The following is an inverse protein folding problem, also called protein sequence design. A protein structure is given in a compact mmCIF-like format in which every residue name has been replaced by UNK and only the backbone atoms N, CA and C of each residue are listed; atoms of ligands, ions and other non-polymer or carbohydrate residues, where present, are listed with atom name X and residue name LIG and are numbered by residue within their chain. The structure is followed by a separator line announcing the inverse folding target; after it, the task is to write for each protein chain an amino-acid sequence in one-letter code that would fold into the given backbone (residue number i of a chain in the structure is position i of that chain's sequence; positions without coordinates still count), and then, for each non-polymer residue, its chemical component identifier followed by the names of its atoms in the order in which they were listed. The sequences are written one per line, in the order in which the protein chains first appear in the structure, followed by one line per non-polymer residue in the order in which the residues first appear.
data_IF_483173203400
#
_entry.id   IF_483173203400
#
_cell.length_a   1.000
_cell.length_b   1.000
_cell.length_c   1.000
_cell.angle_alpha   90.00
_cell.angle_beta   90.00
_cell.angle_gamma   90.00
#
_symmetry.space_group_name_H-M   'P 1'
#
loop_
_entity.id
_entity.type
_entity.pdbx_description
1 polymer ?
#
# COMPACT_ATOMS: atom_id res chain seq x y z
N UNK A 1 5.76 -2.72 19.28
CA UNK A 1 7.43 -2.33 19.26
C UNK A 1 8.22 -3.53 19.67
N UNK A 2 9.43 -4.45 19.02
CA UNK A 2 10.60 -5.39 19.74
C UNK A 2 11.32 -5.25 20.93
N UNK A 3 11.75 -5.75 21.80
CA UNK A 3 12.49 -5.73 22.76
C UNK A 3 13.81 -5.64 21.87
N UNK A 4 15.04 -4.75 22.40
CA UNK A 4 16.11 -5.06 21.69
C UNK A 4 16.95 -5.70 22.50
N UNK A 5 17.03 -5.89 23.41
CA UNK A 5 17.23 -7.26 24.69
C UNK A 5 16.73 -8.74 23.95
N UNK A 6 15.82 -8.91 23.44
CA UNK A 6 15.58 -9.77 22.68
C UNK A 6 16.11 -10.20 21.47
N UNK A 7 16.14 -9.33 20.28
CA UNK A 7 16.33 -9.08 19.00
C UNK A 7 18.15 -9.58 19.93
N UNK A 8 18.85 -8.79 20.49
CA UNK A 8 19.97 -9.48 21.35
C UNK A 8 20.45 -10.95 21.21
N UNK A 9 19.71 -11.13 21.91
CA UNK A 9 20.02 -12.71 22.28
C UNK A 9 19.23 -13.88 21.33
N UNK A 10 18.59 -13.44 20.18
CA UNK A 10 17.83 -14.10 19.36
C UNK A 10 19.40 -13.90 17.96
N UNK A 11 20.11 -12.81 18.27
CA UNK A 11 21.17 -12.47 17.33
C UNK A 11 22.48 -13.55 17.60
N UNK A 12 22.67 -13.43 19.31
CA UNK A 12 23.68 -13.53 19.83
C UNK A 12 23.72 -15.37 19.82
N UNK A 13 22.83 -16.04 20.37
CA UNK A 13 22.17 -17.37 21.11
C UNK A 13 22.01 -18.15 19.94
N UNK A 14 20.82 -17.95 18.79
CA UNK A 14 20.28 -18.50 17.69
C UNK A 14 20.99 -18.17 16.40
N UNK A 15 21.32 -17.30 15.63
CA UNK A 15 21.49 -16.47 14.51
C UNK A 15 23.43 -16.97 14.30
N UNK A 16 24.38 -16.51 16.07
CA UNK A 16 25.67 -16.71 15.72
C UNK A 16 25.89 -18.24 16.29
N UNK A 17 24.90 -18.80 16.87
CA UNK A 17 25.52 -20.44 16.94
C UNK A 17 25.26 -21.45 15.34
N UNK A 18 24.68 -20.25 14.31
CA UNK A 18 25.12 -21.27 12.96
C UNK A 18 26.15 -21.47 12.63
N UNK A 19 26.82 -21.88 11.63
CA UNK A 19 28.30 -21.60 10.62
C UNK A 19 28.76 -20.69 10.15
N UNK A 20 29.98 -20.53 10.07
CA UNK A 20 30.61 -19.13 10.15
C UNK A 20 30.49 -18.96 8.97
N UNK A 21 30.38 -19.56 7.50
CA UNK A 21 30.02 -20.09 6.34
C UNK A 21 28.73 -20.10 5.95
N UNK A 22 27.77 -19.91 6.85
CA UNK A 22 26.09 -19.58 6.86
C UNK A 22 26.11 -18.24 6.13
N UNK A 23 25.31 -18.00 4.82
CA UNK A 23 25.07 -16.84 4.40
C UNK A 23 23.80 -15.92 5.08
N UNK A 24 23.95 -14.60 4.93
CA UNK A 24 22.77 -13.56 5.64
C UNK A 24 22.49 -13.02 4.34
N UNK A 25 21.47 -12.70 4.45
CA UNK A 25 20.88 -12.33 3.13
C UNK A 25 19.67 -10.93 3.43
N UNK A 26 20.53 -9.84 3.76
CA UNK A 26 19.83 -8.66 4.47
C UNK A 26 18.47 -8.25 3.79
N UNK A 27 17.26 -7.80 3.97
CA UNK A 27 16.17 -7.32 3.33
C UNK A 27 16.25 -5.96 2.90
N UNK A 28 17.36 -5.07 3.89
CA UNK A 28 18.03 -4.02 3.29
C UNK A 28 19.43 -3.55 3.39
N UNK A 29 20.23 -3.41 2.49
CA UNK A 29 21.23 -3.05 3.19
C UNK A 29 21.71 -1.85 2.10
N UNK A 30 21.82 -0.40 2.81
CA UNK A 30 22.25 0.77 2.84
C UNK A 30 23.98 1.29 1.83
N UNK A 31 24.38 0.45 2.18
CA UNK A 31 25.68 0.24 1.39
C UNK A 31 25.59 -0.38 0.44
N UNK A 32 25.17 -0.63 -0.54
CA UNK A 32 25.01 -1.94 -1.22
C UNK A 32 25.42 -2.73 -1.57
N UNK A 33 25.78 -3.88 -0.62
CA UNK A 33 26.03 -5.21 -0.09
C UNK A 33 25.39 -5.89 -0.07
N UNK A 34 25.04 -7.34 -1.27
CA UNK A 34 23.82 -8.30 -1.32
C UNK A 34 24.32 -9.35 -0.42
N UNK A 35 24.69 -9.34 0.18
CA UNK A 35 24.94 -10.50 1.30
C UNK A 35 25.64 -10.56 2.15
N UNK A 36 26.39 -11.02 3.25
CA UNK A 36 27.07 -11.35 4.07
C UNK A 36 27.30 -12.80 4.75
N UNK A 37 27.89 -13.31 5.34
CA UNK A 37 27.94 -14.54 6.14
C UNK A 37 28.27 -14.24 7.88
N UNK A 38 27.49 -15.05 8.35
CA UNK A 38 27.33 -15.36 10.33
C UNK A 38 28.99 -14.72 10.77
N UNK A 39 29.87 -15.40 10.11
CA UNK A 39 31.39 -15.17 10.80
C UNK A 39 32.14 -13.94 10.07
N UNK A 40 31.07 -12.80 9.34
CA UNK A 40 31.79 -11.63 9.14
C UNK A 40 30.73 -10.90 9.70
N UNK A 41 29.61 -11.18 10.36
CA UNK A 41 28.36 -10.21 10.87
C UNK A 41 28.80 -10.30 12.43
N UNK A 42 29.18 -11.58 13.27
CA UNK A 42 30.40 -11.80 14.23
C UNK A 42 31.15 -10.69 14.50
N UNK A 43 32.17 -10.21 13.30
CA UNK A 43 33.47 -9.79 13.44
C UNK A 43 33.23 -8.49 13.63
N UNK A 44 32.37 -7.89 12.15
CA UNK A 44 32.04 -6.78 11.74
C UNK A 44 30.84 -6.09 11.85
N UNK A 45 30.03 -6.59 12.57
CA UNK A 45 28.70 -5.58 12.81
C UNK A 45 29.32 -4.95 13.65
N UNK A 46 28.83 -3.55 13.13
CA UNK A 46 29.28 -2.47 14.52
C UNK A 46 27.75 -2.41 15.42
N UNK A 47 27.18 -2.85 15.97
CA UNK A 47 25.56 -2.91 16.36
C UNK A 47 26.02 -4.27 17.71
N UNK A 48 26.60 -5.40 17.61
CA UNK A 48 26.53 -6.48 18.12
C UNK A 48 27.80 -7.08 18.15
N UNK A 49 28.91 -6.57 17.12
CA UNK A 49 30.31 -7.27 17.09
C UNK A 49 31.14 -6.96 17.97
N UNK A 50 31.63 -8.03 19.17
CA UNK A 50 32.13 -7.65 20.58
C UNK A 50 31.40 -7.04 21.88
N UNK A 51 30.08 -6.30 21.88
CA UNK A 51 29.02 -5.96 22.43
C UNK A 51 28.59 -6.97 22.97
N UNK A 52 28.47 -6.02 24.70
CA UNK A 52 27.41 -6.78 25.45
C UNK A 52 26.10 -6.59 25.55
N UNK A 53 25.15 -7.05 25.72
CA UNK A 53 23.55 -6.79 25.69
C UNK A 53 23.29 -5.68 26.48
N UNK A 54 23.75 -4.96 27.19
CA UNK A 54 23.84 -3.36 27.96
C UNK A 54 24.11 -2.44 26.86
N UNK A 55 25.28 -2.80 26.25
CA UNK A 55 25.91 -1.86 25.33
C UNK A 55 24.97 -1.72 23.67
N UNK A 56 24.63 -3.37 23.81
CA UNK A 56 23.00 -3.47 22.31
C UNK A 56 22.05 -2.48 22.64
N UNK A 57 21.57 -2.75 23.61
CA UNK A 57 20.34 -2.26 24.28
C UNK A 57 20.77 -0.69 23.87
N UNK A 58 21.24 -0.17 24.62
CA UNK A 58 22.04 1.09 24.22
C UNK A 58 22.05 2.25 23.51
N UNK A 59 22.99 1.10 22.43
CA UNK A 59 23.02 1.46 20.78
C UNK A 59 21.80 1.40 19.90
N UNK A 60 21.14 0.74 19.83
CA UNK A 60 19.44 0.50 19.61
C UNK A 60 18.59 1.61 20.17
N UNK A 61 18.58 2.00 21.77
CA UNK A 61 17.53 3.14 22.18
C UNK A 61 18.42 4.89 21.56
N UNK A 62 19.55 4.64 21.34
CA UNK A 62 20.10 5.69 20.89
C UNK A 62 19.37 5.95 19.25
N UNK A 63 18.96 5.23 18.36
CA UNK A 63 18.92 5.44 17.08
C UNK A 63 17.59 6.31 16.99
N UNK A 64 17.74 7.51 16.34
CA UNK A 64 16.85 8.25 16.42
C UNK A 64 16.43 8.20 14.89
N UNK A 65 15.85 6.95 14.21
CA UNK A 65 15.18 6.26 13.62
C UNK A 65 13.43 7.19 13.05
N UNK A 66 13.19 7.86 11.91
CA UNK A 66 12.06 8.06 11.35
C UNK A 66 11.29 6.97 11.90
N UNK A 67 10.29 6.57 12.23
CA UNK A 67 8.65 5.88 12.54
C UNK A 67 7.88 5.92 11.21
N UNK A 68 8.30 4.53 10.94
CA UNK A 68 7.32 4.42 9.55
C UNK A 68 5.36 4.93 9.71
N UNK A 69 5.25 5.48 8.90
CA UNK A 69 4.08 6.26 8.81
C UNK A 69 2.74 5.40 9.67
N UNK A 70 2.54 3.98 9.85
CA UNK A 70 1.77 3.28 10.25
C UNK A 70 1.95 2.51 11.25
N UNK A 71 3.34 2.19 11.93
CA UNK A 71 3.90 1.85 12.60
C UNK A 71 3.10 1.92 13.77
N UNK A 72 2.28 2.30 14.37
CA UNK A 72 1.44 2.37 15.75
C UNK A 72 -0.36 1.43 15.37
N UNK A 73 -0.18 1.47 14.22
CA UNK A 73 -1.17 0.38 13.89
C UNK A 73 -1.16 -0.58 13.66
N UNK A 74 0.07 -1.12 12.67
CA UNK A 74 0.53 -1.80 11.96
C UNK A 74 1.21 -3.12 12.88
N UNK A 75 1.84 -2.43 14.11
CA UNK A 75 2.07 -3.89 15.58
C UNK A 75 0.93 -3.98 15.92
N UNK A 76 0.02 -3.59 16.23
CA UNK A 76 -0.72 -4.37 17.02
C UNK A 76 -2.28 -4.86 16.00
N UNK A 77 -1.90 -4.64 14.99
CA UNK A 77 -2.21 -5.32 13.97
C UNK A 77 -1.94 -6.96 13.80
N UNK A 78 -0.39 -6.31 13.64
CA UNK A 78 0.39 -7.93 13.53
C UNK A 78 0.38 -8.70 14.50
N UNK A 79 0.66 -8.11 15.86
CA UNK A 79 0.00 -9.07 17.61
C UNK A 79 -0.89 -9.71 17.03
N UNK A 80 -2.30 -9.03 16.93
CA UNK A 80 -3.01 -10.07 16.32
C UNK A 80 -3.10 -10.83 15.44
N UNK A 81 -2.29 -10.87 14.84
CA UNK A 81 -2.15 -11.73 12.84
C UNK A 81 -3.33 -10.78 12.16
N UNK A 82 -3.33 -9.63 12.51
CA UNK A 82 -4.43 -8.95 11.57
C UNK A 82 -6.21 -9.23 11.84
N UNK A 83 -6.20 -9.78 12.82
CA UNK A 83 -7.77 -10.29 13.48
C UNK A 83 -8.33 -9.19 13.85
N UNK A 84 -9.33 -9.34 14.16
CA UNK A 84 -9.94 -7.97 15.14
C UNK A 84 -10.84 -8.69 15.95
N UNK A 85 -10.98 -8.33 17.12
CA UNK A 85 -11.72 -8.59 18.50
C UNK A 85 -12.78 -7.30 18.23
N UNK A 86 -14.15 -7.82 18.31
CA UNK A 86 -14.88 -6.92 19.18
C UNK A 86 -14.74 -6.52 20.60
N UNK A 87 -15.68 -5.55 21.40
CA UNK A 87 -15.62 -5.15 22.76
C UNK A 87 -15.64 -6.54 24.20
N UNK A 88 -16.61 -7.66 22.86
CA UNK A 88 -16.90 -8.69 23.81
C UNK A 88 -15.54 -9.99 23.19
N UNK A 89 -15.15 -9.38 22.76
CA UNK A 89 -14.13 -10.72 22.37
C UNK A 89 -14.07 -11.47 21.08
N UNK A 90 -15.32 -11.23 20.60
CA UNK A 90 -15.69 -11.73 19.43
C UNK A 90 -14.74 -11.83 18.41
N UNK A 91 -14.36 -12.68 17.65
CA UNK A 91 -13.37 -12.57 16.28
C UNK A 91 -14.22 -11.96 15.57
N UNK A 92 -13.85 -10.56 14.96
CA UNK A 92 -14.29 -10.15 13.68
C UNK A 92 -13.52 -10.64 12.47
N UNK A 93 -14.44 -11.82 11.77
CA UNK A 93 -13.36 -12.17 10.57
C UNK A 93 -13.35 -11.55 9.80
N UNK A 94 -14.17 -10.13 9.42
CA UNK A 94 -14.28 -9.14 8.50
C UNK A 94 -13.15 -8.46 8.30
N UNK A 95 -12.54 -8.77 7.14
CA UNK A 95 -10.90 -7.76 6.98
C UNK A 95 -11.45 -6.44 7.03
N UNK A 96 -10.90 -5.76 8.29
CA UNK A 96 -11.27 -3.79 7.71
C UNK A 96 -10.25 -3.66 6.97
N UNK A 97 -11.60 -2.99 5.56
CA UNK A 97 -10.98 -2.01 4.95
C UNK A 97 -9.84 -0.64 5.59
N UNK A 98 -8.54 -1.37 4.60
CA UNK A 98 -7.41 -0.37 5.05
C UNK A 98 -7.99 0.77 4.31
N UNK A 99 -8.78 1.70 4.65
CA UNK A 99 -9.18 2.87 4.41
C UNK A 99 -7.96 4.09 5.30
N UNK A 100 -7.05 3.78 4.81
CA UNK A 100 -5.36 4.85 5.04
C UNK A 100 -6.12 6.36 5.50
N UNK A 101 -6.51 6.34 6.53
CA UNK A 101 -6.90 8.11 6.57
C UNK A 101 -5.43 8.63 6.41
N UNK A 102 -4.99 9.68 5.11
CA UNK A 102 -4.29 10.27 5.30
C UNK A 102 -4.87 11.54 5.80
N UNK A 103 -3.75 12.00 6.43
CA UNK A 103 -3.63 13.66 7.00
C UNK A 103 -3.46 14.04 5.75
N UNK A 104 -3.99 14.22 4.60
CA UNK A 104 -4.08 14.62 3.43
C UNK A 104 -5.08 14.92 2.85
N UNK A 105 -5.10 15.75 1.49
CA UNK A 105 -5.97 16.70 1.00
C UNK A 105 -7.01 15.43 0.19
N UNK A 106 -7.26 14.05 0.61
CA UNK A 106 -8.09 13.33 0.47
C UNK A 106 -8.62 12.39 1.84
N UNK A 107 -10.04 11.65 1.71
CA UNK A 107 -10.26 10.19 1.98
C UNK A 107 -9.19 9.54 2.56
N UNK A 108 -8.63 9.25 1.51
CA UNK A 108 -7.40 8.11 1.59
C UNK A 108 -7.36 7.17 0.70
N UNK A 109 -6.45 5.96 0.87
CA UNK A 109 -6.41 4.84 -0.38
C UNK A 109 -7.36 3.66 0.19
N UNK A 110 -7.28 2.68 -1.01
CA UNK A 110 -8.15 1.29 -0.62
C UNK A 110 -7.85 0.71 -2.01
N UNK A 111 -7.51 -0.91 -1.49
CA UNK A 111 -7.22 -1.78 -2.22
C UNK A 111 -8.63 -1.69 -3.31
N UNK A 112 -7.77 -2.53 -4.50
CA UNK A 112 -8.77 -2.69 -5.44
C UNK A 112 -9.98 -3.72 -4.94
N UNK A 113 -9.92 -4.93 -3.87
CA UNK A 113 -10.59 -5.77 -3.58
C UNK A 113 -11.39 -5.09 -2.76
N UNK A 114 -10.96 -3.89 -2.13
CA UNK A 114 -11.82 -3.32 -0.99
C UNK A 114 -13.48 -2.61 -1.81
N UNK A 115 -12.66 -1.39 -2.77
CA UNK A 115 -13.37 -0.46 -3.86
C UNK A 115 -14.44 -1.32 -4.17
N UNK A 116 -13.70 -2.52 -4.60
CA UNK A 116 -14.99 -3.99 -5.11
C UNK A 116 -16.16 -4.04 -4.27
N UNK A 117 -15.77 -4.20 -3.22
CA UNK A 117 -16.52 -4.68 -2.12
C UNK A 117 -17.87 -3.62 -1.81
N UNK A 118 -17.11 -2.24 -1.77
CA UNK A 118 -17.82 -1.06 -1.18
C UNK A 118 -18.75 -0.92 -2.62
N UNK A 119 -18.54 -0.88 -3.89
CA UNK A 119 -19.38 -0.80 -4.98
C UNK A 119 -20.27 -1.85 -4.79
N UNK A 120 -20.15 -2.88 -4.69
CA UNK A 120 -21.34 -4.13 -4.52
C UNK A 120 -22.34 -3.65 -3.61
N UNK A 121 -21.80 -3.45 -2.10
CA UNK A 121 -23.14 -3.30 -0.74
C UNK A 121 -23.49 -1.85 -1.37
N UNK A 122 -23.54 -1.21 -2.42
CA UNK A 122 -23.90 0.11 -2.97
C UNK A 122 -23.13 1.08 -2.30
N UNK A 123 -22.60 1.58 -1.54
CA UNK A 123 -21.80 2.49 -0.56
C UNK A 123 -21.05 3.29 -0.80
N UNK A 124 -19.99 3.08 -2.42
CA UNK A 124 -19.72 3.91 -3.37
C UNK A 124 -19.85 3.71 -4.86
N UNK A 125 -19.75 4.73 -5.43
CA UNK A 125 -19.38 4.46 -6.54
C UNK A 125 -18.18 4.36 -7.42
N UNK A 126 -18.16 3.75 -8.40
CA UNK A 126 -16.59 3.74 -9.08
C UNK A 126 -16.40 4.56 -10.21
N UNK A 127 -15.49 5.20 -9.93
CA UNK A 127 -15.52 6.96 -11.21
C UNK A 127 -14.35 6.08 -11.91
N UNK A 128 -13.99 5.60 -13.07
CA UNK A 128 -12.94 5.35 -14.11
C UNK A 128 -12.74 6.74 -14.43
N UNK A 129 -11.67 7.03 -14.22
CA UNK A 129 -10.88 8.74 -14.37
C UNK A 129 -9.54 8.65 -15.07
N UNK A 130 -9.59 7.53 -16.16
CA UNK A 130 -8.57 7.32 -17.67
C UNK A 130 -9.58 7.82 -18.76
N UNK A 131 -8.99 8.37 -19.66
CA UNK A 131 -9.29 8.99 -20.83
C UNK A 131 -10.26 7.64 -21.50
N UNK A 132 -11.22 8.01 -22.68
CA UNK A 132 -11.57 6.72 -23.15
C UNK A 132 -10.73 6.00 -24.27
N UNK A 133 -9.87 6.40 -24.63
CA UNK A 133 -8.55 5.94 -25.42
C UNK A 133 -8.46 4.59 -24.28
N UNK A 134 -8.38 4.57 -23.37
CA UNK A 134 -7.74 3.92 -22.30
C UNK A 134 -8.71 2.85 -22.13
N UNK A 135 -9.76 3.20 -21.74
CA UNK A 135 -11.01 2.12 -21.66
C UNK A 135 -11.32 1.18 -22.69
N UNK A 136 -11.45 1.99 -24.40
CA UNK A 136 -11.74 1.12 -25.22
C UNK A 136 -10.39 0.14 -25.43
N UNK A 137 -9.36 0.58 -25.36
CA UNK A 137 -8.09 -0.40 -25.93
C UNK A 137 -7.39 -1.56 -25.02
N UNK A 138 -7.63 -0.78 -23.82
CA UNK A 138 -7.23 -1.50 -22.93
C UNK A 138 -8.11 -2.05 -21.61
N UNK A 139 -9.26 -1.68 -21.86
CA UNK A 139 -10.75 -2.59 -20.79
C UNK A 139 -11.00 -1.69 -20.02
N UNK A 140 -12.20 -1.91 -19.19
CA UNK A 140 -12.70 -1.31 -18.27
C UNK A 140 -13.34 -2.13 -17.40
N UNK A 141 -13.90 -1.67 -16.06
CA UNK A 141 -14.82 -2.36 -15.01
C UNK A 141 -16.46 -2.04 -15.49
N UNK A 142 -17.07 -3.41 -15.98
CA UNK A 142 -18.22 -3.12 -15.79
C UNK A 142 -19.21 -2.16 -14.59
N UNK A 143 -19.33 -1.28 -15.23
CA UNK A 143 -20.81 -0.33 -13.88
C UNK A 143 -19.72 0.54 -13.39
N UNK A 144 -18.72 0.88 -13.60
CA UNK A 144 -17.40 2.26 -13.36
C UNK A 144 -18.21 3.23 -14.10
N UNK A 145 -18.30 4.43 -13.61
CA UNK A 145 -18.80 5.76 -14.20
C UNK A 145 -17.60 6.02 -14.67
N UNK A 146 -17.74 6.81 -15.78
CA UNK A 146 -16.44 7.40 -16.98
C UNK A 146 -16.73 9.17 -16.78
N UNK A 147 -15.35 9.85 -15.95
CA UNK A 147 -15.08 10.98 -15.76
C UNK A 147 -13.71 11.20 -16.00
N UNK A 148 -13.14 11.30 -17.30
CA UNK A 148 -11.58 11.48 -17.50
C UNK A 148 -10.93 12.24 -16.92
N UNK A 149 -10.13 12.31 -16.18
CA UNK A 149 -8.90 12.95 -15.31
C UNK A 149 -8.39 14.33 -16.45
N UNK A 150 -7.58 13.16 -17.70
CA UNK A 150 -7.39 13.55 -18.39
C UNK A 150 -7.49 12.98 -19.84
N UNK A 151 -7.85 13.83 -20.82
CA UNK A 151 -8.01 13.53 -22.08
C UNK A 151 -7.54 13.23 -23.33
N UNK A 152 -7.79 12.42 -24.32
CA UNK A 152 -6.91 11.81 -25.44
C UNK A 152 -7.19 12.87 -26.81
N UNK A 153 -6.68 12.94 -27.25
CA UNK A 153 -5.11 13.06 -27.59
C UNK A 153 -4.68 14.11 -26.69
N UNK A 154 -2.69 14.01 -26.24
CA UNK A 154 -2.32 15.07 -25.17
C UNK A 154 -2.28 15.15 -23.98
N UNK A 155 -3.50 14.26 -23.31
CA UNK A 155 -3.53 14.01 -21.96
C UNK A 155 -3.92 15.22 -21.18
N UNK A 156 -4.55 16.31 -21.82
CA UNK A 156 -4.52 17.56 -21.16
C UNK A 156 -6.00 17.42 -20.43
N UNK A 157 -5.91 18.01 -19.36
CA UNK A 157 -7.35 17.94 -18.60
C UNK A 157 -8.43 18.08 -18.92
N UNK A 158 -9.43 17.27 -18.19
CA UNK A 158 -10.79 17.46 -18.63
C UNK A 158 -11.32 18.62 -18.03
N UNK A 159 -11.63 19.81 -18.84
CA UNK A 159 -12.04 21.20 -18.14
C UNK A 159 -14.02 20.95 -17.77
N UNK A 160 -14.22 19.97 -18.26
CA UNK A 160 -15.68 19.38 -17.58
C UNK A 160 -15.70 18.38 -16.38
N UNK A 161 -14.27 17.68 -15.59
CA UNK A 161 -14.11 16.82 -14.61
C UNK A 161 -15.15 17.35 -13.29
N UNK A 162 -14.96 18.49 -12.98
CA UNK A 162 -16.14 18.81 -11.77
C UNK A 162 -17.41 18.86 -12.12
N UNK A 163 -17.78 18.90 -13.06
CA UNK A 163 -19.23 19.18 -13.19
C UNK A 163 -19.79 17.94 -13.75
N UNK A 164 -19.06 17.26 -14.33
CA UNK A 164 -19.24 15.73 -14.88
C UNK A 164 -19.11 14.69 -13.35
N UNK A 165 -18.04 15.11 -12.19
CA UNK A 165 -18.09 14.10 -11.34
C UNK A 165 -19.06 14.53 -10.21
N UNK A 166 -19.82 15.97 -10.26
CA UNK A 166 -20.72 16.19 -9.09
C UNK A 166 -22.22 15.71 -9.60
N UNK A 167 -22.43 15.19 -10.95
CA UNK A 167 -23.33 14.36 -11.53
C UNK A 167 -23.37 13.11 -10.84
N UNK A 168 -22.21 12.40 -10.80
CA UNK A 168 -22.02 10.93 -10.44
C UNK A 168 -22.00 10.59 -8.80
N UNK A 169 -21.80 11.73 -7.85
CA UNK A 169 -21.61 11.33 -6.04
C UNK A 169 -23.16 10.69 -5.28
N UNK A 170 -23.86 11.21 -6.26
CA UNK A 170 -25.32 10.95 -5.39
C UNK A 170 -25.09 10.64 -3.48
N UNK A 171 -24.41 11.11 -2.98
CA UNK A 171 -24.62 10.77 -1.44
C UNK A 171 -23.16 9.97 -1.01
N UNK A 172 -22.75 8.99 -1.77
CA UNK A 172 -22.19 8.26 -1.72
C UNK A 172 -20.49 8.22 -2.00
N UNK A 173 -19.84 7.20 -1.40
CA UNK A 173 -18.25 7.69 -1.19
C UNK A 173 -17.94 7.25 -2.72
N UNK A 174 -16.85 8.14 -3.25
CA UNK A 174 -15.91 7.94 -4.80
C UNK A 174 -15.20 7.02 -4.31
N UNK A 175 -14.86 6.04 -5.64
CA UNK A 175 -13.20 5.29 -5.39
C UNK A 175 -13.22 5.48 -7.01
N UNK A 176 -11.89 6.13 -7.25
CA UNK A 176 -11.29 6.44 -8.28
C UNK A 176 -10.27 5.72 -8.43
N UNK A 177 -10.19 5.36 -9.93
CA UNK A 177 -9.93 4.06 -10.45
C UNK A 177 -8.86 4.89 -12.07
N UNK A 178 -7.68 5.28 -12.22
CA UNK A 178 -6.80 5.26 -13.38
C UNK A 178 -5.89 3.99 -13.24
N UNK A 179 -4.90 4.04 -14.24
CA UNK A 179 -3.64 3.11 -14.75
C UNK A 179 -3.08 2.34 -13.37
N UNK A 180 -2.45 3.01 -12.51
CA UNK A 180 -1.48 2.65 -11.82
C UNK A 180 -1.54 3.15 -10.27
N UNK A 181 -3.00 4.25 -10.11
CA UNK A 181 -3.27 4.79 -8.79
C UNK A 181 -2.55 6.13 -8.95
N UNK A 182 -1.55 6.52 -10.20
CA UNK A 182 -1.03 8.16 -9.63
C UNK A 182 -2.02 9.22 -9.86
N UNK A 183 -3.04 9.09 -11.33
CA UNK A 183 -3.81 10.17 -11.40
C UNK A 183 -5.12 10.15 -10.58
N UNK A 184 -5.80 8.86 -10.42
CA UNK A 184 -6.42 9.06 -9.43
C UNK A 184 -6.42 9.58 -7.73
N UNK A 185 -4.90 9.27 -7.41
CA UNK A 185 -4.91 10.72 -6.39
C UNK A 185 -4.97 11.89 -6.82
N UNK A 186 -4.68 12.50 -7.56
CA UNK A 186 -4.89 13.95 -7.95
C UNK A 186 -6.17 14.35 -8.16
N UNK A 187 -7.06 13.14 -8.79
CA UNK A 187 -8.55 13.33 -8.85
C UNK A 187 -9.32 12.96 -7.50
N UNK A 188 -8.71 12.22 -6.68
CA UNK A 188 -9.28 12.08 -5.47
C UNK A 188 -9.06 13.38 -4.59
N UNK A 189 -8.24 14.28 -4.64
CA UNK A 189 -7.55 15.54 -3.97
C UNK A 189 -8.83 16.53 -4.46
N UNK A 190 -9.49 16.60 -5.65
CA UNK A 190 -9.89 17.34 -6.57
C UNK A 190 -11.29 17.10 -5.42
N UNK A 191 -11.83 16.18 -6.09
CA UNK A 191 -13.38 15.51 -5.49
C UNK A 191 -13.10 15.78 -4.42
N UNK A 192 -12.28 16.00 -3.32
CA UNK A 192 -12.27 16.34 -1.96
C UNK A 192 -12.47 17.70 -1.53
N UNK A 193 -11.73 18.70 -2.13
CA UNK A 193 -11.92 19.99 -2.91
C UNK A 193 -13.44 20.31 -2.90
N UNK A 194 -14.45 19.68 -3.39
CA UNK A 194 -15.72 19.77 -4.06
C UNK A 194 -16.39 19.20 -2.85
N UNK A 195 -15.75 18.43 -1.54
CA UNK A 195 -16.86 18.50 -0.54
C UNK A 195 -16.99 16.79 -0.82
N UNK A 196 -16.83 15.88 -1.91
CA UNK A 196 -16.92 14.57 -1.92
C UNK A 196 -15.89 13.82 -1.04
N UNK A 197 -16.36 12.49 -0.24
CA UNK A 197 -15.65 11.41 0.47
C UNK A 197 -14.88 10.68 -0.16
N UNK A 198 -14.10 10.92 -1.01
CA UNK A 198 -12.88 10.55 -2.23
C UNK A 198 -11.74 9.34 -2.20
N UNK A 199 -11.46 8.36 -2.47
CA UNK A 199 -10.89 7.58 -2.26
C UNK A 199 -10.25 6.98 -3.18
N UNK A 200 -8.52 7.08 -3.26
CA UNK A 200 -7.49 6.54 -4.48
C UNK A 200 -7.97 4.97 -4.56
N UNK A 201 -7.99 4.42 -5.60
CA UNK A 201 -7.92 2.58 -5.80
C UNK A 201 -6.35 2.61 -6.07
N UNK A 202 -5.98 1.84 -5.09
CA UNK A 202 -3.81 1.33 -5.11
C UNK A 202 -4.01 0.19 -6.19
N UNK A 203 -2.44 0.66 -6.74
CA UNK A 203 -2.46 -0.02 -7.89
C UNK A 203 -3.41 0.44 -9.57
N UNK A 204 -4.15 0.75 -9.44
CA UNK A 204 -5.23 1.40 -10.61
C UNK A 204 -5.81 0.02 -11.01
N UNK A 205 -6.04 0.16 -12.27
CA UNK A 205 -6.45 -0.66 -13.40
C UNK A 205 -5.36 -1.76 -14.03
N UNK A 206 -4.23 -1.61 -13.84
CA UNK A 206 -3.28 -2.41 -14.67
C UNK A 206 -2.14 -2.81 -13.49
N UNK A 207 -1.68 -1.64 -12.60
CA UNK A 207 -0.56 -1.66 -11.69
C UNK A 207 0.63 -0.77 -12.06
N UNK A 208 1.61 -1.32 -11.71
CA UNK A 208 2.75 -1.05 -11.96
C UNK A 208 3.50 -2.40 -12.90
N UNK A 209 4.45 -1.36 -13.96
CA UNK A 209 4.95 -2.42 -14.87
C UNK A 209 5.90 -3.22 -13.94
N UNK A 210 6.32 -4.30 -14.90
CA UNK A 210 7.08 -5.20 -14.56
C UNK A 210 8.66 -5.08 -15.25
N UNK A 211 9.68 -6.39 -14.54
CA UNK A 211 11.00 -6.14 -15.48
C UNK A 211 10.78 -5.36 -16.87
N UNK A 212 10.22 -5.79 -17.50
CA UNK A 212 10.16 -5.93 -19.20
C UNK A 212 9.33 -5.00 -19.52
N UNK A 213 8.73 -4.37 -18.68
CA UNK A 213 7.74 -3.09 -18.70
C UNK A 213 6.21 -3.42 -19.22
N UNK A 214 5.98 -4.61 -18.65
CA UNK A 214 4.87 -4.98 -19.06
C UNK A 214 3.85 -4.51 -17.91
N UNK A 215 2.54 -4.34 -18.02
CA UNK A 215 1.56 -3.74 -16.81
C UNK A 215 0.52 -5.03 -16.84
N UNK A 216 0.00 -5.39 -15.56
CA UNK A 216 -1.22 -6.24 -15.32
C UNK A 216 -0.42 -7.77 -14.69
N UNK A 217 0.57 -8.00 -14.45
CA UNK A 217 1.29 -8.96 -14.28
C UNK A 217 2.16 -8.69 -12.29
N UNK A 218 1.71 -7.33 -11.49
CA UNK A 218 2.32 -7.31 -10.64
C UNK A 218 1.55 -6.98 -9.90
N UNK A 219 0.32 -6.42 -10.54
CA UNK A 219 -0.47 -5.36 -9.41
C UNK A 219 -1.97 -5.00 -10.27
N UNK A 220 -2.72 -4.19 -9.64
CA UNK A 220 -4.46 -4.21 -10.41
C UNK A 220 -5.06 -4.43 -10.13
N UNK A 221 -6.46 -3.40 -11.08
CA UNK A 221 -7.74 -4.50 -10.56
C UNK A 221 -7.72 -5.71 -11.47
N UNK A 222 -7.08 -5.65 -12.51
CA UNK A 222 -6.88 -7.13 -12.99
C UNK A 222 -6.43 -8.39 -12.61
N UNK A 223 -5.33 -8.10 -11.97
CA UNK A 223 -4.10 -9.14 -11.95
C UNK A 223 -5.06 -9.51 -10.69
N UNK A 224 -5.59 -8.49 -9.68
CA UNK A 224 -6.46 -9.19 -8.46
C UNK A 224 -7.91 -9.98 -8.72
N UNK A 225 -7.76 -10.58 -9.89
CA UNK A 225 -9.22 -11.28 -10.91
C UNK A 225 -10.05 -10.55 -10.71
N UNK A 226 -10.09 -9.11 -10.10
CA UNK A 226 -11.80 -8.64 -10.18
C UNK A 226 -12.38 -8.25 -11.75
N UNK A 227 -13.78 -8.35 -11.66
CA UNK A 227 -14.73 -7.72 -12.99
C UNK A 227 -13.88 -6.71 -13.98
N UNK A 228 -13.74 -7.19 -15.37
CA UNK A 228 -13.40 -6.33 -15.85
C UNK A 228 -14.01 -6.83 -17.86
N UNK A 229 -14.18 -5.84 -18.65
CA UNK A 229 -13.87 -6.61 -19.97
C UNK A 229 -13.09 -5.41 -20.62
N UNK A 230 -13.10 -5.81 -22.06
CA UNK A 230 -12.33 -5.34 -23.32
C UNK A 230 -13.47 -5.82 -24.65
N UNK A 231 -13.27 -4.46 -25.12
CA UNK A 231 -14.63 -4.11 -26.28
C UNK A 231 -13.49 -5.64 -27.78
#
# INVERSE_FOLDING_TARGET
SGSASDLYRSLTEVLFALPDATTVWPGHDYQGRTHSTIGQEKKGNARVAGKSEAEFVAIMEALQLPKPRRIDEAVPANLSSGLRHDVDGALLLQPRPVAAAHQGSYAGDVSPQLAWQWVQAGEAVLVDVRSDAEREWVGFVPGAVPVAWKQWPGMTMNPAFDQQLGGVAQGKKLVLLCRSGVRSIAAAKRATELGFEAYNILEGFEGDPDAHAHRGLKGGWRHHGLPWRQN
#
